data_IF_896349886558
#
_entry.id   IF_896349886558
#
_cell.length_a   1.000
_cell.length_b   1.000
_cell.length_c   1.000
_cell.angle_alpha   90.00
_cell.angle_beta   90.00
_cell.angle_gamma   90.00
#
_symmetry.space_group_name_H-M   'P 1'
#
loop_
_entity.id
_entity.type
_entity.pdbx_description
1 polymer ?
#
# COMPACT_ATOMS: atom_id res chain seq x y z
N UNK A 1 5.26 13.32 -5.28
CA UNK A 1 4.70 14.42 -4.42
C UNK A 1 3.07 14.59 -4.63
N UNK A 2 2.40 13.83 -4.26
CA UNK A 2 0.97 14.25 -4.22
C UNK A 2 0.45 15.29 -3.80
N UNK A 3 -0.36 16.27 -4.52
CA UNK A 3 -0.59 17.52 -4.40
C UNK A 3 -1.86 17.29 -3.47
N UNK A 4 -1.45 17.45 -2.07
CA UNK A 4 -2.79 17.43 -1.24
C UNK A 4 -3.75 18.34 -1.75
N UNK A 5 -4.56 18.06 -2.27
CA UNK A 5 -5.94 18.73 -2.43
C UNK A 5 -6.50 19.03 -1.36
N UNK A 6 -6.76 18.63 -0.29
CA UNK A 6 -7.24 19.04 1.02
C UNK A 6 -6.25 19.67 2.19
N UNK A 7 -6.70 20.58 3.03
CA UNK A 7 -7.71 20.77 3.33
C UNK A 7 -8.88 21.95 2.50
N UNK A 8 -9.89 21.71 2.57
CA UNK A 8 -10.91 23.01 2.03
C UNK A 8 -11.63 23.33 3.31
N UNK A 9 -11.61 24.58 3.58
CA UNK A 9 -11.54 25.69 4.75
C UNK A 9 -12.81 25.80 4.20
N UNK A 10 -14.13 25.47 4.34
CA UNK A 10 -15.28 26.12 3.75
C UNK A 10 -15.22 27.82 3.66
N UNK A 11 -16.06 28.89 2.29
CA UNK A 11 -16.06 29.67 2.55
C UNK A 11 -16.68 30.31 3.59
N UNK A 12 -16.38 32.13 4.39
CA UNK A 12 -16.18 32.06 5.57
C UNK A 12 -17.89 32.43 5.40
N UNK A 13 -18.49 32.89 4.20
CA UNK A 13 -20.15 33.30 4.39
C UNK A 13 -20.99 31.77 4.43
N UNK A 14 -20.19 30.89 4.76
CA UNK A 14 -21.04 29.64 5.71
C UNK A 14 -20.99 29.52 6.48
N UNK A 15 -19.73 29.97 7.38
CA UNK A 15 -19.83 30.38 8.87
C UNK A 15 -21.00 30.25 10.07
N UNK A 16 -21.71 31.26 10.03
CA UNK A 16 -22.92 31.40 10.58
C UNK A 16 -23.89 30.19 10.23
N UNK A 17 -24.63 29.44 8.96
CA UNK A 17 -24.95 28.24 8.77
C UNK A 17 -24.21 27.37 8.86
N UNK A 18 -22.84 27.30 8.98
CA UNK A 18 -22.17 25.74 9.79
C UNK A 18 -22.77 25.93 11.29
N UNK A 19 -22.44 26.96 11.85
CA UNK A 19 -22.39 27.19 13.50
C UNK A 19 -23.97 26.61 13.52
N UNK A 20 -25.10 27.38 12.54
CA UNK A 20 -26.47 27.12 13.13
C UNK A 20 -26.59 24.66 13.19
N UNK A 21 -26.18 24.91 11.69
CA UNK A 21 -26.32 23.05 11.76
C UNK A 21 -25.20 22.65 12.10
N UNK A 22 -24.87 22.85 12.98
CA UNK A 22 -24.07 22.01 14.40
C UNK A 22 -24.72 22.34 15.61
N UNK A 23 -25.56 23.58 15.48
CA UNK A 23 -26.35 23.99 17.00
C UNK A 23 -27.58 22.51 16.94
N UNK A 24 -28.47 22.46 15.84
CA UNK A 24 -29.34 21.68 15.50
C UNK A 24 -28.70 20.12 16.01
N UNK A 25 -27.40 20.08 15.50
CA UNK A 25 -26.59 18.26 15.18
C UNK A 25 -26.79 18.09 16.97
N UNK A 26 -25.96 19.20 17.79
CA UNK A 26 -25.78 18.72 19.41
C UNK A 26 -27.13 18.97 20.04
N UNK A 27 -28.12 19.42 19.34
CA UNK A 27 -29.19 19.56 20.24
C UNK A 27 -30.07 17.98 20.08
N UNK A 28 -29.64 16.82 19.04
CA UNK A 28 -30.05 15.64 18.67
C UNK A 28 -29.35 14.15 18.44
N UNK A 29 -27.93 14.77 19.15
CA UNK A 29 -26.57 14.23 19.61
C UNK A 29 -27.39 12.68 19.85
N UNK A 30 -27.42 12.79 20.96
CA UNK A 30 -28.02 11.90 22.03
C UNK A 30 -28.80 10.58 21.39
N UNK A 31 -29.56 11.35 20.50
CA UNK A 31 -30.48 10.51 19.69
C UNK A 31 -30.02 9.97 18.39
N UNK A 32 -29.09 11.14 17.52
CA UNK A 32 -28.53 10.50 16.69
C UNK A 32 -27.96 9.38 16.50
N UNK A 33 -26.63 9.24 17.65
CA UNK A 33 -25.99 8.15 18.02
C UNK A 33 -26.52 6.93 18.55
N UNK A 34 -27.75 7.00 19.13
CA UNK A 34 -28.73 5.78 18.95
C UNK A 34 -29.25 5.23 17.82
N UNK A 35 -30.00 6.17 17.15
CA UNK A 35 -30.21 5.60 15.64
C UNK A 35 -29.32 5.16 14.85
N UNK A 36 -28.27 5.58 14.73
CA UNK A 36 -26.42 5.12 13.91
C UNK A 36 -26.61 3.98 14.30
N UNK A 37 -26.24 4.01 15.67
CA UNK A 37 -25.73 2.68 16.02
C UNK A 37 -26.68 1.14 16.01
N UNK A 38 -28.18 1.50 16.23
CA UNK A 38 -28.79 0.80 15.78
C UNK A 38 -29.18 0.60 13.84
N UNK A 39 -28.60 0.87 13.61
CA UNK A 39 -28.83 0.58 12.04
C UNK A 39 -27.54 -0.33 12.03
N UNK A 40 -26.08 0.63 12.23
CA UNK A 40 -24.99 -0.22 12.26
C UNK A 40 -24.91 -1.40 12.59
N UNK A 41 -25.75 -1.83 13.69
CA UNK A 41 -25.63 -2.97 14.30
C UNK A 41 -26.19 -4.10 13.64
N UNK A 42 -26.79 -3.93 12.85
CA UNK A 42 -27.82 -4.46 11.30
C UNK A 42 -27.28 -4.61 10.58
N UNK A 43 -25.92 -3.62 10.03
CA UNK A 43 -25.27 -3.54 9.02
C UNK A 43 -24.13 -4.60 8.32
N UNK A 44 -24.46 -5.67 7.54
CA UNK A 44 -23.21 -6.24 7.19
C UNK A 44 -21.93 -6.59 7.64
N UNK A 45 -21.15 -5.40 6.86
CA UNK A 45 -19.67 -5.03 7.26
C UNK A 45 -19.56 -3.99 8.83
N UNK A 46 -20.76 -3.32 9.69
CA UNK A 46 -20.36 -2.34 10.57
C UNK A 46 -20.76 -3.61 11.78
N UNK A 47 -21.44 -4.21 11.50
CA UNK A 47 -22.72 -5.14 12.79
C UNK A 47 -21.74 -5.84 13.66
N UNK A 48 -20.76 -6.86 13.13
CA UNK A 48 -19.56 -7.39 13.28
C UNK A 48 -18.97 -6.85 14.36
N UNK A 49 -18.03 -5.58 13.47
CA UNK A 49 -17.35 -4.73 14.97
C UNK A 49 -18.00 -3.78 15.49
N UNK A 50 -19.42 -3.72 15.66
CA UNK A 50 -19.99 -2.49 16.61
C UNK A 50 -21.07 -3.48 18.07
N UNK A 51 -20.97 -4.48 17.65
CA UNK A 51 -21.65 -5.52 18.43
C UNK A 51 -20.07 -5.72 19.71
N UNK A 52 -19.37 -6.23 19.39
CA UNK A 52 -18.20 -6.66 20.29
C UNK A 52 -17.27 -5.22 20.72
N UNK A 53 -17.69 -4.32 20.03
CA UNK A 53 -17.03 -3.14 20.71
C UNK A 53 -17.57 -2.27 21.31
N UNK A 54 -16.82 -2.12 22.67
CA UNK A 54 -17.44 -1.03 23.14
C UNK A 54 -17.72 0.40 23.24
N UNK A 55 -18.71 1.03 23.42
CA UNK A 55 -18.95 2.63 23.42
C UNK A 55 -17.39 3.28 24.24
N UNK A 56 -16.62 3.83 23.34
CA UNK A 56 -15.48 4.62 23.46
C UNK A 56 -16.25 6.40 23.85
N UNK A 57 -16.49 6.36 24.73
CA UNK A 57 -16.84 7.66 25.02
C UNK A 57 -16.45 8.90 25.03
N UNK A 58 -14.88 8.78 25.21
CA UNK A 58 -13.85 9.75 25.55
C UNK A 58 -13.51 9.97 23.68
N UNK A 59 -13.79 8.91 22.84
CA UNK A 59 -13.45 9.03 21.41
C UNK A 59 -14.74 10.22 21.22
N UNK A 60 -15.95 9.75 21.36
CA UNK A 60 -17.40 10.20 20.82
C UNK A 60 -17.00 11.50 21.12
N UNK A 61 -16.97 12.02 22.29
CA UNK A 61 -16.40 13.38 22.71
C UNK A 61 -15.60 13.98 22.06
N UNK A 62 -14.33 13.74 21.96
CA UNK A 62 -13.34 14.04 20.98
C UNK A 62 -13.95 14.45 19.48
N UNK A 63 -14.29 13.47 19.26
CA UNK A 63 -15.20 13.81 17.76
C UNK A 63 -16.36 14.70 17.61
N UNK A 64 -16.87 14.97 18.91
CA UNK A 64 -17.69 15.92 18.58
C UNK A 64 -16.91 17.07 18.95
N UNK A 65 -15.98 17.37 19.83
CA UNK A 65 -15.30 18.47 20.14
C UNK A 65 -14.22 19.02 18.69
N UNK A 66 -14.25 18.15 17.87
CA UNK A 66 -13.38 18.42 16.59
C UNK A 66 -14.36 19.16 15.65
N UNK A 67 -15.32 18.29 15.33
CA UNK A 67 -16.91 18.55 15.27
C UNK A 67 -16.89 20.35 15.34
N UNK A 68 -17.32 20.77 16.47
CA UNK A 68 -17.73 22.19 17.22
C UNK A 68 -16.36 22.95 16.68
N UNK A 69 -15.06 22.61 16.83
CA UNK A 69 -13.91 23.31 16.84
C UNK A 69 -14.03 23.38 15.24
N UNK A 70 -14.49 23.15 14.22
CA UNK A 70 -14.33 22.76 12.72
C UNK A 70 -15.86 23.98 12.54
N UNK A 71 -16.83 23.86 13.15
CA UNK A 71 -17.99 23.98 12.42
C UNK A 71 -18.56 25.57 12.98
N UNK A 72 -17.74 25.76 14.37
CA UNK A 72 -18.20 26.89 15.37
C UNK A 72 -16.93 28.26 15.44
N UNK A 73 -15.38 27.62 15.75
CA UNK A 73 -14.30 28.41 16.22
C UNK A 73 -13.57 28.51 14.64
N UNK A 74 -14.17 28.22 13.38
CA UNK A 74 -14.08 27.76 12.56
C UNK A 74 -12.54 27.45 11.81
N UNK A 75 -12.12 26.30 13.00
CA UNK A 75 -10.50 25.26 13.33
C UNK A 75 -10.97 23.98 12.55
N UNK A 76 -10.25 23.90 11.11
CA UNK A 76 -10.84 22.76 10.59
C UNK A 76 -9.85 21.73 10.71
N UNK A 77 -8.57 21.66 11.11
CA UNK A 77 -7.29 21.07 10.36
C UNK A 77 -7.51 19.79 11.50
N UNK A 78 -7.81 20.26 12.96
CA UNK A 78 -8.43 18.83 13.60
C UNK A 78 -9.45 17.90 13.04
N UNK A 79 -10.37 18.33 12.79
CA UNK A 79 -11.54 17.52 11.76
C UNK A 79 -10.58 16.86 10.36
N UNK A 80 -10.11 17.51 9.74
CA UNK A 80 -9.69 17.19 8.38
C UNK A 80 -8.68 15.54 9.30
N UNK A 81 -7.74 15.58 9.70
CA UNK A 81 -6.73 15.00 10.95
C UNK A 81 -8.10 13.89 10.80
N UNK A 82 -8.84 14.41 11.71
CA UNK A 82 -9.31 13.17 12.58
C UNK A 82 -9.95 12.12 11.00
N UNK A 83 -10.74 12.74 10.23
CA UNK A 83 -11.38 11.79 9.32
C UNK A 83 -10.23 11.04 8.23
N UNK A 84 -8.93 11.96 8.23
CA UNK A 84 -8.03 10.79 7.49
C UNK A 84 -7.23 9.68 8.01
N UNK A 85 -7.37 9.97 9.45
CA UNK A 85 -7.05 8.88 10.41
C UNK A 85 -7.89 7.57 10.28
N UNK A 86 -9.24 8.02 10.56
CA UNK A 86 -10.42 7.39 10.15
C UNK A 86 -10.39 6.60 9.27
N UNK A 87 -10.64 6.84 7.65
CA UNK A 87 -10.57 6.32 6.50
C UNK A 87 -9.15 5.29 6.35
N UNK A 88 -8.14 5.73 6.80
CA UNK A 88 -6.82 4.76 6.65
C UNK A 88 -7.22 3.51 7.89
N UNK A 89 -7.46 3.79 8.79
CA UNK A 89 -8.59 2.40 9.87
C UNK A 89 -9.23 1.38 9.29
N UNK A 90 -10.21 2.43 8.37
CA UNK A 90 -11.29 1.72 7.66
C UNK A 90 -10.68 0.83 6.42
N UNK A 91 -9.99 1.49 5.64
CA UNK A 91 -9.19 0.69 4.62
C UNK A 91 -8.18 -0.16 5.26
N UNK A 92 -7.55 -0.20 6.84
CA UNK A 92 -7.08 -1.18 7.40
C UNK A 92 -7.59 -2.53 7.69
N UNK A 93 -9.09 -1.89 8.14
CA UNK A 93 -10.24 -2.86 8.15
C UNK A 93 -10.95 -3.67 7.21
N UNK A 94 -10.60 -3.29 6.25
CA UNK A 94 -11.17 -3.92 4.82
C UNK A 94 -12.59 -3.76 4.66
N UNK A 95 -12.80 -2.61 5.24
CA UNK A 95 -14.17 -2.03 5.17
C UNK A 95 -14.49 -1.50 4.03
N UNK A 96 -15.62 -1.86 2.90
CA UNK A 96 -15.90 -1.18 1.65
C UNK A 96 -15.39 0.33 1.57
N UNK A 97 -15.45 1.40 0.77
CA UNK A 97 -15.75 2.80 0.95
C UNK A 97 -17.41 3.12 0.53
N UNK A 98 -18.14 2.39 0.10
CA UNK A 98 -19.13 2.26 -0.52
C UNK A 98 -19.93 2.15 1.20
N UNK A 99 -19.24 1.39 1.74
CA UNK A 99 -20.22 1.13 3.28
C UNK A 99 -20.39 2.22 4.31
N UNK A 100 -19.26 2.46 3.78
CA UNK A 100 -18.84 4.12 4.42
C UNK A 100 -19.73 5.54 4.25
N UNK A 101 -20.16 5.79 2.49
CA UNK A 101 -20.86 6.47 1.80
C UNK A 101 -22.18 6.01 2.38
N UNK A 102 -22.82 4.90 2.31
CA UNK A 102 -23.89 4.60 2.69
C UNK A 102 -24.57 5.48 4.27
N UNK A 103 -23.34 5.04 5.08
CA UNK A 103 -23.50 5.20 6.14
C UNK A 103 -23.70 6.73 6.79
N UNK A 104 -22.78 7.56 5.72
CA UNK A 104 -22.96 9.24 5.70
C UNK A 104 -24.36 9.81 5.47
N UNK A 105 -24.57 8.70 3.93
CA UNK A 105 -26.14 9.25 3.64
C UNK A 105 -27.64 9.14 4.65
N UNK A 106 -27.06 7.67 6.05
CA UNK A 106 -28.29 7.73 6.73
C UNK A 106 -28.19 8.99 7.00
N UNK A 107 -26.61 9.52 7.73
CA UNK A 107 -26.79 10.83 8.40
C UNK A 107 -27.18 11.79 8.37
N UNK A 108 -26.90 11.98 6.93
CA UNK A 108 -26.89 13.11 6.06
C UNK A 108 -28.96 12.91 5.96
N UNK A 109 -29.14 12.04 6.06
CA UNK A 109 -30.93 12.20 5.60
C UNK A 109 -31.70 12.68 7.05
N UNK A 110 -30.95 11.71 8.75
CA UNK A 110 -31.49 12.04 9.48
C UNK A 110 -31.01 14.09 9.74
N UNK A 111 -30.18 14.21 9.64
CA UNK A 111 -29.69 15.55 9.93
C UNK A 111 -30.73 16.80 9.06
N UNK A 112 -30.58 16.30 7.83
CA UNK A 112 -31.61 17.38 6.63
C UNK A 112 -33.19 17.40 7.33
N UNK A 113 -33.63 16.35 7.43
CA UNK A 113 -34.86 16.72 8.26
C UNK A 113 -35.00 17.28 9.67
N UNK A 114 -33.68 16.89 10.61
CA UNK A 114 -33.58 18.19 11.75
C UNK A 114 -33.57 19.36 11.60
N UNK A 115 -32.46 19.84 10.28
CA UNK A 115 -32.42 20.97 9.79
C UNK A 115 -33.36 21.90 9.22
N UNK A 116 -34.44 21.03 8.26
CA UNK A 116 -35.66 21.18 7.91
C UNK A 116 -36.74 21.52 8.96
N UNK A 117 -37.03 21.33 10.14
CA UNK A 117 -37.48 21.33 11.22
C UNK A 117 -37.21 22.39 12.40
N UNK A 118 -36.16 22.64 12.27
CA UNK A 118 -35.54 23.46 13.33
C UNK A 118 -34.50 24.95 12.39
N UNK A 119 -34.55 24.75 11.75
CA UNK A 119 -33.89 26.21 11.10
C UNK A 119 -35.13 27.34 11.19
N UNK A 120 -34.70 28.55 11.18
CA UNK A 120 -35.91 29.67 10.92
C UNK A 120 -36.00 29.57 9.11
N UNK A 121 -36.97 29.86 8.83
CA UNK A 121 -37.38 30.39 7.75
C UNK A 121 -36.94 30.81 6.41
N UNK A 122 -35.79 32.19 7.26
CA UNK A 122 -35.05 32.82 6.64
C UNK A 122 -34.18 32.76 6.55
N UNK A 123 -33.42 31.61 7.21
CA UNK A 123 -32.25 30.73 7.17
C UNK A 123 -31.99 29.70 6.41
N UNK A 124 -33.01 28.93 6.20
CA UNK A 124 -33.48 27.66 5.88
C UNK A 124 -32.45 27.26 4.67
N UNK A 125 -32.03 28.03 3.55
CA UNK A 125 -31.37 28.02 2.37
C UNK A 125 -29.97 28.18 3.38
N UNK A 126 -29.84 28.94 3.72
CA UNK A 126 -28.04 28.89 4.20
C UNK A 126 -27.85 27.78 4.96
N UNK A 127 -28.82 27.17 5.90
CA UNK A 127 -28.21 26.08 6.31
C UNK A 127 -28.54 24.71 5.93
N UNK A 128 -29.61 24.41 4.47
CA UNK A 128 -29.08 23.56 3.82
C UNK A 128 -28.09 23.42 2.84
N UNK A 129 -27.46 24.64 2.25
CA UNK A 129 -26.04 24.75 1.60
C UNK A 129 -25.19 24.38 2.53
N UNK A 130 -24.95 25.01 3.87
CA UNK A 130 -24.16 24.34 5.02
C UNK A 130 -24.10 23.37 5.15
N UNK A 131 -25.08 22.35 5.05
CA UNK A 131 -24.91 21.00 5.36
C UNK A 131 -24.33 19.91 4.54
N UNK A 132 -25.05 20.26 3.21
CA UNK A 132 -24.63 20.14 2.00
C UNK A 132 -22.93 19.78 1.77
N UNK A 133 -22.66 21.31 1.81
CA UNK A 133 -21.17 21.50 1.51
C UNK A 133 -20.22 20.80 2.66
N UNK A 134 -20.49 20.97 4.12
CA UNK A 134 -19.96 20.00 4.84
C UNK A 134 -19.59 18.54 4.52
N UNK A 135 -20.96 18.34 4.20
CA UNK A 135 -20.95 16.84 4.08
C UNK A 135 -20.51 15.84 2.65
N UNK A 136 -20.40 16.71 1.60
CA UNK A 136 -19.73 16.80 0.21
C UNK A 136 -18.00 16.99 0.43
N UNK A 137 -17.80 17.90 1.11
CA UNK A 137 -16.57 18.09 1.72
C UNK A 137 -15.48 16.62 2.56
N UNK A 138 -16.76 16.38 3.58
CA UNK A 138 -16.08 15.09 4.54
C UNK A 138 -15.84 13.65 3.47
N UNK A 139 -16.93 13.85 2.44
CA UNK A 139 -17.19 12.44 1.80
C UNK A 139 -15.91 12.70 0.43
N UNK A 140 -15.73 14.07 0.43
CA UNK A 140 -14.10 13.89 -0.74
C UNK A 140 -13.43 13.85 0.29
N UNK A 141 -12.87 13.92 1.44
CA UNK A 141 -11.95 14.11 2.02
C UNK A 141 -11.80 12.41 2.92
N UNK A 142 -12.82 12.03 2.98
CA UNK A 142 -12.37 10.81 3.47
C UNK A 142 -12.08 9.76 2.09
N UNK A 143 -12.73 9.76 1.14
CA UNK A 143 -12.61 9.23 0.07
C UNK A 143 -11.23 9.40 -0.65
N UNK A 144 -10.59 10.44 -0.85
CA UNK A 144 -9.06 10.40 -1.24
C UNK A 144 -8.40 10.08 -0.04
N UNK A 145 -8.40 10.38 1.08
CA UNK A 145 -7.44 9.22 2.22
C UNK A 145 -7.72 7.84 2.39
N UNK A 146 -8.68 7.39 1.92
CA UNK A 146 -9.53 5.85 1.92
C UNK A 146 -8.57 5.37 0.59
N UNK A 147 -8.63 6.10 -0.48
CA UNK A 147 -7.75 5.28 -1.51
C UNK A 147 -6.52 5.43 -1.36
N UNK A 148 -5.64 6.68 -1.11
CA UNK A 148 -4.63 6.74 -0.88
C UNK A 148 -3.73 5.78 0.72
N UNK A 149 -4.66 5.35 0.91
CA UNK A 149 -4.22 4.04 2.30
C UNK A 149 -4.34 2.84 1.53
N UNK A 150 -5.45 2.77 0.83
CA UNK A 150 -5.12 1.42 -0.04
C UNK A 150 -4.11 1.14 -0.79
N UNK A 151 -3.78 1.87 -1.88
CA UNK A 151 -2.81 2.38 -2.78
C UNK A 151 -1.51 1.66 -2.06
N UNK A 152 -1.08 2.33 -0.60
CA UNK A 152 -0.02 2.23 0.47
C UNK A 152 -0.10 0.72 0.68
N UNK A 153 -0.91 0.08 1.25
CA UNK A 153 -1.12 -1.20 1.37
C UNK A 153 -0.66 -2.15 0.37
N UNK A 154 -1.63 -2.63 -0.95
CA UNK A 154 -1.07 -2.87 -2.03
C UNK A 154 0.35 -2.26 -2.46
N UNK A 155 0.86 -1.55 -2.35
CA UNK A 155 2.66 -1.45 -2.59
C UNK A 155 3.13 -2.14 -1.62
N UNK A 156 2.84 -2.07 -0.46
CA UNK A 156 3.29 -3.09 0.94
C UNK A 156 4.00 -4.06 0.49
N UNK A 157 1.81 -4.54 0.30
CA UNK A 157 2.09 -5.96 -0.20
C UNK A 157 2.87 -6.37 -1.52
N UNK A 158 2.39 -5.84 -2.19
CA UNK A 158 3.78 -5.99 -3.38
C UNK A 158 5.38 -5.50 -3.05
N UNK A 159 5.97 -4.94 -2.25
CA UNK A 159 7.15 -4.82 -2.05
C UNK A 159 7.68 -6.31 -0.74
N UNK A 160 6.71 -6.80 -0.40
CA UNK A 160 6.81 -7.97 0.23
C UNK A 160 6.70 -9.07 -0.57
N UNK A 161 6.33 -9.26 -1.33
CA UNK A 161 6.27 -10.45 -2.56
C UNK A 161 7.34 -10.02 -3.28
N UNK A 162 7.92 -8.89 -3.68
CA UNK A 162 9.32 -8.72 -4.22
C UNK A 162 10.37 -9.28 -3.35
N UNK A 163 10.22 -9.40 -2.13
CA UNK A 163 11.38 -9.64 -1.25
C UNK A 163 11.32 -11.01 -0.97
N UNK A 164 10.24 -11.60 -1.19
CA UNK A 164 10.34 -13.28 -1.00
C UNK A 164 10.68 -13.68 -2.14
N UNK A 165 10.68 -12.78 -3.58
CA UNK A 165 10.40 -13.46 -4.73
C UNK A 165 12.11 -13.91 -5.30
N UNK A 166 13.55 -13.66 -4.38
CA UNK A 166 14.84 -14.13 -5.00
C UNK A 166 15.64 -14.30 -3.81
N UNK A 167 15.67 -15.07 -2.70
CA UNK A 167 15.99 -16.14 -1.70
C UNK A 167 17.71 -16.29 -1.78
N UNK A 168 18.47 -15.94 -2.00
CA UNK A 168 20.15 -16.31 -1.70
C UNK A 168 20.22 -17.79 -1.08
N UNK A 169 19.62 -18.50 -1.07
CA UNK A 169 20.09 -20.10 -0.66
C UNK A 169 21.20 -20.72 -0.30
N UNK A 170 21.69 -20.86 0.60
CA UNK A 170 23.09 -21.49 1.12
C UNK A 170 22.83 -22.52 1.25
N UNK A 171 23.31 -23.86 0.21
CA UNK A 171 23.31 -24.97 0.09
C UNK A 171 24.15 -25.92 0.66
N UNK A 172 25.53 -25.37 0.87
CA UNK A 172 26.47 -25.50 2.00
C UNK A 172 27.73 -24.79 2.04
N UNK A 173 28.61 -24.65 2.65
CA UNK A 173 29.51 -24.26 2.92
C UNK A 173 29.88 -23.15 1.98
N UNK A 174 30.09 -22.46 1.45
CA UNK A 174 31.53 -21.90 -0.27
C UNK A 174 29.66 -22.03 -1.29
N UNK A 175 29.09 -22.66 -1.31
CA UNK A 175 27.90 -22.48 -1.87
C UNK A 175 26.22 -21.98 -2.19
N UNK A 176 26.25 -20.49 -3.00
CA UNK A 176 24.90 -20.13 -3.11
C UNK A 176 23.90 -20.71 -4.00
N UNK A 177 22.77 -20.72 -4.12
CA UNK A 177 22.08 -20.59 -5.03
C UNK A 177 21.30 -19.67 -4.77
N UNK A 178 20.78 -19.08 -6.27
CA UNK A 178 19.96 -17.78 -6.80
C UNK A 178 18.77 -18.35 -7.33
N UNK A 179 17.43 -18.62 -6.96
CA UNK A 179 16.50 -18.93 -7.69
C UNK A 179 15.64 -17.61 -8.35
N UNK A 180 15.50 -17.42 -9.80
CA UNK A 180 15.14 -16.34 -10.32
C UNK A 180 13.64 -16.95 -11.07
N UNK A 181 12.46 -16.38 -10.65
CA UNK A 181 11.26 -16.51 -10.81
C UNK A 181 10.27 -15.68 -11.22
N UNK A 182 9.99 -15.25 -12.62
CA UNK A 182 9.30 -14.44 -13.23
C UNK A 182 9.60 -13.11 -14.05
N UNK A 183 9.28 -12.23 -14.37
CA UNK A 183 9.79 -11.17 -15.10
C UNK A 183 11.56 -10.44 -14.08
N UNK A 184 12.20 -9.74 -14.78
CA UNK A 184 12.97 -9.18 -14.62
C UNK A 184 12.91 -7.99 -14.80
N UNK A 185 12.73 -7.29 -14.40
CA UNK A 185 12.22 -5.81 -14.13
C UNK A 185 14.37 -5.05 -13.74
N UNK A 186 14.18 -3.68 -13.58
CA UNK A 186 15.53 -2.64 -13.36
C UNK A 186 15.23 -3.02 -12.28
N UNK A 187 14.57 -2.56 -11.30
CA UNK A 187 14.45 -2.59 -10.01
C UNK A 187 14.68 -4.00 -9.23
N UNK A 188 14.32 -5.13 -9.43
CA UNK A 188 14.44 -6.61 -8.94
C UNK A 188 16.22 -6.61 -9.64
N UNK A 189 16.26 -6.84 -11.06
CA UNK A 189 17.75 -6.56 -11.00
C UNK A 189 19.21 -5.79 -10.08
N UNK A 190 18.69 -4.88 -9.47
CA UNK A 190 19.03 -4.07 -9.07
C UNK A 190 19.46 -4.89 -7.78
N UNK A 191 17.90 -5.19 -6.96
CA UNK A 191 18.21 -5.45 -5.63
C UNK A 191 18.55 -7.06 -5.70
N UNK A 192 18.49 -8.01 -6.51
CA UNK A 192 18.90 -8.93 -6.78
C UNK A 192 21.07 -8.94 -6.53
N UNK A 193 21.21 -7.97 -7.43
CA UNK A 193 22.78 -7.48 -7.40
C UNK A 193 23.10 -7.40 -6.29
N UNK A 194 22.62 -6.79 -5.41
CA UNK A 194 22.95 -6.63 -3.87
C UNK A 194 22.78 -7.20 -3.20
N UNK A 195 21.86 -7.85 -2.84
CA UNK A 195 21.53 -9.26 -2.33
C UNK A 195 22.77 -10.33 -2.62
N UNK A 196 22.70 -10.28 -4.01
CA UNK A 196 23.80 -11.65 -4.21
C UNK A 196 25.16 -11.43 -3.56
N UNK A 197 25.94 -9.96 -3.58
CA UNK A 197 27.39 -9.47 -3.56
C UNK A 197 26.84 -9.90 -1.98
N UNK A 198 26.17 -9.12 -0.81
CA UNK A 198 26.02 -9.34 0.26
C UNK A 198 26.26 -10.72 1.03
N UNK A 199 25.38 -11.51 -0.09
CA UNK A 199 25.32 -12.97 0.66
C UNK A 199 26.70 -13.54 0.02
N UNK A 200 27.53 -12.87 -1.11
CA UNK A 200 28.98 -13.61 -1.38
C UNK A 200 30.18 -13.50 -0.07
N UNK A 201 29.72 -11.76 0.09
CA UNK A 201 30.84 -11.49 1.16
C UNK A 201 30.56 -12.25 2.82
N UNK A 202 29.10 -11.87 3.02
CA UNK A 202 28.89 -12.90 4.34
C UNK A 202 28.92 -14.15 4.47
N UNK A 203 28.71 -14.77 3.30
CA UNK A 203 28.95 -16.12 3.78
C UNK A 203 30.09 -16.78 2.53
N UNK A 204 31.05 -16.01 2.65
CA UNK A 204 32.45 -16.34 2.14
C UNK A 204 32.34 -17.67 1.18
N UNK A 205 31.11 -17.32 -0.02
CA UNK A 205 30.84 -17.48 -1.38
C UNK A 205 31.84 -18.09 -2.31
N UNK A 206 31.92 -19.31 -2.37
CA UNK A 206 33.06 -19.32 -3.87
C UNK A 206 32.51 -19.90 -5.26
N UNK A 207 31.19 -20.38 -5.38
CA UNK A 207 30.11 -20.71 -6.10
C UNK A 207 29.40 -20.39 -5.76
N UNK A 208 28.34 -20.30 -7.18
CA UNK A 208 26.97 -19.61 -7.16
C UNK A 208 26.31 -20.18 -8.37
N UNK A 209 24.76 -20.55 -8.16
CA UNK A 209 24.16 -20.77 -8.78
C UNK A 209 22.93 -20.25 -9.38
N UNK A 210 23.25 -19.77 -10.36
CA UNK A 210 21.99 -18.74 -10.44
C UNK A 210 20.90 -19.18 -11.51
N UNK A 211 20.03 -19.65 -10.82
CA UNK A 211 18.62 -20.40 -11.61
C UNK A 211 17.89 -19.51 -12.28
N UNK A 212 17.95 -19.10 -13.73
CA UNK A 212 16.77 -18.81 -14.64
C UNK A 212 15.46 -19.71 -15.01
N UNK A 213 15.11 -20.66 -14.75
CA UNK A 213 14.50 -21.47 -15.20
C UNK A 213 13.07 -21.08 -15.02
N UNK A 214 12.83 -20.10 -14.38
CA UNK A 214 11.43 -19.36 -13.60
C UNK A 214 11.43 -18.20 -14.69
N UNK A 215 12.18 -17.51 -15.69
CA UNK A 215 12.75 -16.72 -16.27
C UNK A 215 11.85 -16.35 -17.68
N UNK A 216 10.59 -15.89 -18.08
CA UNK A 216 10.11 -16.04 -19.17
C UNK A 216 11.10 -15.63 -20.88
N UNK A 217 11.05 -14.39 -20.09
CA UNK A 217 12.01 -13.34 -21.31
C UNK A 217 12.79 -12.47 -20.44
N UNK A 218 14.16 -11.77 -21.16
CA UNK A 218 14.58 -10.52 -20.63
C UNK A 218 14.74 -9.99 -21.51
N UNK A 219 15.03 -8.86 -22.07
CA UNK A 219 15.19 -7.36 -22.16
C UNK A 219 17.36 -7.18 -22.41
N UNK A 220 17.76 -6.26 -23.59
CA UNK A 220 18.91 -6.42 -23.85
C UNK A 220 19.03 -5.15 -22.67
N UNK A 221 18.41 -4.70 -21.49
CA UNK A 221 19.07 -3.89 -20.17
C UNK A 221 19.13 -4.88 -19.41
N UNK A 222 18.16 -6.16 -18.85
CA UNK A 222 18.09 -6.53 -17.99
C UNK A 222 19.48 -7.96 -18.20
N UNK A 223 19.65 -8.59 -19.11
CA UNK A 223 20.50 -9.01 -19.87
C UNK A 223 22.19 -7.97 -19.48
N UNK A 224 22.44 -7.33 -19.55
CA UNK A 224 23.65 -6.92 -19.39
C UNK A 224 23.52 -6.34 -18.08
N UNK A 225 22.65 -6.39 -16.95
CA UNK A 225 22.27 -5.99 -15.71
C UNK A 225 22.82 -7.60 -15.11
N UNK A 226 21.88 -8.65 -15.80
CA UNK A 226 22.23 -9.70 -14.98
C UNK A 226 23.86 -10.46 -15.08
N UNK A 227 24.45 -10.24 -16.88
CA UNK A 227 25.88 -10.16 -16.89
C UNK A 227 27.09 -9.43 -15.91
N UNK A 228 26.45 -8.39 -15.82
CA UNK A 228 27.00 -7.31 -15.06
C UNK A 228 27.24 -7.66 -13.17
N UNK A 229 26.32 -8.71 -13.02
CA UNK A 229 26.07 -9.29 -11.37
C UNK A 229 27.39 -10.31 -11.63
N UNK A 230 27.28 -11.17 -12.51
CA UNK A 230 27.72 -12.57 -12.85
C UNK A 230 29.57 -12.13 -12.45
N UNK A 231 29.60 -11.18 -13.41
CA UNK A 231 31.14 -10.34 -13.63
C UNK A 231 31.55 -9.89 -12.31
N UNK A 232 30.44 -9.12 -11.35
CA UNK A 232 30.88 -8.78 -10.02
C UNK A 232 30.86 -9.55 -9.30
N UNK A 233 30.48 -10.26 -9.06
CA UNK A 233 30.25 -11.63 -7.97
C UNK A 233 31.58 -12.47 -8.65
N UNK A 234 32.31 -12.50 -9.80
CA UNK A 234 33.54 -13.38 -9.80
C UNK A 234 34.52 -12.37 -9.67
N UNK A 235 34.85 -11.24 -9.80
CA UNK A 235 35.73 -10.16 -9.05
C UNK A 235 35.43 -10.41 -7.66
N UNK A 236 34.58 -10.74 -7.08
CA UNK A 236 34.80 -11.12 -5.26
C UNK A 236 34.98 -12.56 -5.11
N UNK A 237 35.83 -13.65 -6.31
CA UNK A 237 36.29 -14.91 -5.55
C UNK A 237 34.48 -15.51 -5.79
N UNK A 238 33.63 -15.42 -6.53
CA UNK A 238 32.69 -16.15 -6.72
C UNK A 238 32.66 -17.07 -7.94
N UNK A 239 32.91 -17.86 -8.51
CA UNK A 239 32.45 -18.61 -9.95
C UNK A 239 30.87 -18.56 -9.49
N UNK A 240 30.35 -18.00 -10.76
CA UNK A 240 29.01 -18.24 -11.33
C UNK A 240 28.60 -19.00 -12.54
N UNK A 241 27.55 -19.94 -12.38
CA UNK A 241 27.28 -20.72 -13.48
C UNK A 241 25.79 -20.24 -13.10
N UNK A 242 25.35 -19.91 -14.27
CA UNK A 242 23.92 -19.77 -14.91
C UNK A 242 23.16 -21.21 -15.52
N UNK A 243 21.90 -21.40 -14.73
CA UNK A 243 21.42 -22.76 -15.25
C UNK A 243 19.99 -22.64 -15.85
N UNK A 244 19.36 -23.06 -16.56
CA UNK A 244 17.74 -23.26 -16.65
C UNK A 244 17.68 -21.72 -18.14
N UNK A 245 19.03 -21.64 -18.95
CA UNK A 245 18.83 -20.56 -20.04
C UNK A 245 17.51 -21.34 -21.42
N UNK A 246 16.98 -19.99 -21.68
CA UNK A 246 16.23 -20.83 -22.60
C UNK A 246 16.87 -20.20 -24.07
N UNK A 247 16.29 -20.89 -25.17
CA UNK A 247 16.62 -20.32 -26.70
C UNK A 247 16.71 -19.05 -26.42
N UNK A 248 15.43 -18.30 -25.97
CA UNK A 248 14.88 -16.85 -26.17
C UNK A 248 16.10 -15.69 -25.30
N UNK A 249 16.06 -16.21 -23.88
CA UNK A 249 17.19 -16.05 -22.87
C UNK A 249 18.59 -16.05 -23.56
N UNK A 250 19.40 -16.89 -24.02
CA UNK A 250 20.36 -17.19 -25.09
C UNK A 250 20.56 -16.62 -26.03
N UNK A 251 19.42 -16.17 -26.91
CA UNK A 251 19.53 -15.11 -28.12
C UNK A 251 19.25 -13.76 -28.01
N UNK A 252 19.36 -13.13 -26.95
CA UNK A 252 18.94 -11.82 -26.58
C UNK A 252 20.15 -11.83 -26.14
N UNK A 253 21.22 -12.63 -24.99
CA UNK A 253 22.19 -12.34 -24.69
C UNK A 253 23.08 -12.31 -25.89
N UNK A 254 23.59 -13.16 -26.79
CA UNK A 254 24.15 -13.34 -28.28
C UNK A 254 23.74 -12.00 -28.79
N UNK A 255 22.48 -11.19 -29.23
CA UNK A 255 22.16 -9.98 -29.55
C UNK A 255 22.47 -9.24 -29.06
N UNK A 256 22.90 -8.94 -27.50
CA UNK A 256 23.19 -7.78 -26.97
C UNK A 256 24.94 -7.77 -27.00
N UNK A 257 25.68 -8.92 -27.71
CA UNK A 257 27.21 -8.99 -27.37
C UNK A 257 27.67 -9.37 -26.84
N UNK A 258 27.14 -9.92 -25.65
CA UNK A 258 27.80 -10.66 -24.36
C UNK A 258 28.70 -12.05 -25.03
N UNK A 259 30.18 -11.85 -24.52
CA UNK A 259 30.62 -12.46 -24.81
C UNK A 259 30.54 -13.99 -23.81
N UNK A 260 30.07 -14.76 -24.19
CA UNK A 260 29.57 -16.17 -23.49
C UNK A 260 30.29 -16.80 -23.15
N UNK A 261 31.89 -16.63 -23.70
CA UNK A 261 33.30 -17.58 -23.45
C UNK A 261 33.32 -16.79 -21.46
N UNK A 262 32.63 -15.97 -20.89
CA UNK A 262 32.45 -14.97 -19.40
C UNK A 262 31.51 -16.24 -18.51
N UNK A 263 30.69 -16.69 -19.15
CA UNK A 263 29.43 -17.56 -18.70
C UNK A 263 29.37 -18.73 -18.51
N UNK A 264 29.89 -19.21 -17.45
CA UNK A 264 29.51 -20.70 -17.26
C UNK A 264 28.11 -21.75 -17.21
N UNK A 265 27.99 -22.00 -17.81
CA UNK A 265 26.45 -22.62 -17.88
C UNK A 265 25.79 -23.86 -17.87
N UNK A 266 24.94 -24.62 -17.61
CA UNK A 266 23.93 -25.17 -16.88
C UNK A 266 22.45 -25.29 -17.35
N UNK A 267 22.24 -26.74 -18.46
CA UNK A 267 21.07 -27.10 -19.23
C UNK A 267 19.44 -27.00 -17.98
N UNK A 268 20.25 -27.25 -16.63
CA UNK A 268 19.11 -27.55 -15.55
C UNK A 268 20.01 -27.09 -14.20
N UNK A 269 19.35 -27.08 -13.50
CA UNK A 269 19.52 -26.41 -11.73
C UNK A 269 20.45 -27.55 -11.20
N UNK A 270 20.00 -28.87 -11.27
CA UNK A 270 21.07 -29.70 -10.82
C UNK A 270 22.43 -30.31 -11.75
N UNK A 271 22.17 -30.03 -12.93
CA UNK A 271 23.71 -29.56 -13.48
C UNK A 271 24.67 -28.53 -13.43
N UNK A 272 23.81 -27.35 -13.00
CA UNK A 272 24.29 -26.25 -12.12
C UNK A 272 24.96 -26.25 -11.13
N UNK A 273 25.08 -26.92 -9.76
CA UNK A 273 24.93 -27.67 -8.73
C UNK A 273 26.11 -28.55 -8.82
N UNK A 274 25.66 -29.05 -9.73
CA UNK A 274 27.28 -30.47 -10.41
C UNK A 274 28.34 -29.46 -10.72
N UNK A 275 28.40 -28.59 -11.33
CA UNK A 275 29.67 -28.15 -12.33
C UNK A 275 29.92 -26.54 -10.65
N UNK A 276 28.96 -26.67 -9.71
CA UNK A 276 29.70 -25.93 -8.64
C UNK A 276 30.24 -26.41 -7.68
N UNK A 277 30.00 -27.58 -7.51
CA UNK A 277 30.29 -29.01 -6.66
C UNK A 277 32.20 -29.05 -7.59
N UNK A 278 32.40 -29.46 -8.71
CA UNK A 278 33.30 -29.84 -9.23
C UNK A 278 34.12 -28.45 -8.90
N UNK A 279 33.68 -27.32 -9.27
CA UNK A 279 34.39 -26.27 -9.03
C UNK A 279 35.70 -25.72 -7.50
N UNK A 280 34.59 -26.13 -6.69
CA UNK A 280 34.48 -26.63 -4.98
C UNK A 280 36.02 -27.35 -4.59
N UNK A 281 35.98 -28.68 -5.29
CA UNK A 281 36.77 -29.67 -5.35
C UNK A 281 37.48 -29.79 -5.54
N UNK A 282 38.00 -28.99 -6.85
CA UNK A 282 38.87 -28.93 -6.95
C UNK A 282 39.60 -28.02 -7.20
N UNK A 283 39.90 -26.99 -5.82
CA UNK A 283 40.14 -25.82 -5.21
C UNK A 283 40.86 -26.57 -3.77
N UNK A 284 40.80 -27.85 -3.16
CA UNK A 284 41.34 -28.33 -2.63
C UNK A 284 43.27 -28.61 -2.21
#
# INVERSE_FOLDING_TARGET
MSKTIYPITPPDEMRAGMARVFAIYDAGLEQIQIDIRERLATHPEFGPLIRDTPVNREEEAANHDRLRSAMVDWRWDGYWDNTREQAAGYATAEIPLASWVELVNLFRHDLLARVVAASPREHLLEDLQALDRWLDDAIAAFAQAFVSANEGVIEGQQRAIRQLSTPVLQLRPGLLILPIVGALDRDRLDQMRALLLQAVRQRRARAIVLDVTGVPEIDSVAANQLIGSVTSARMMGAETIISGLSAEIAQTLVTVGIDLSLVVSAGDLQGGIELAERHLGGIA
#
